data_IF_839521013477
#
_entry.id   IF_839521013477
#
_cell.length_a   1.000
_cell.length_b   1.000
_cell.length_c   1.000
_cell.angle_alpha   90.00
_cell.angle_beta   90.00
_cell.angle_gamma   90.00
#
_symmetry.space_group_name_H-M   'P 1'
#
loop_
_entity.id
_entity.type
_entity.pdbx_description
1 polymer ?
#
# COMPACT_ATOMS: atom_id res chain seq x y z
N UNK A 1 11.24 -9.49 31.78
CA UNK A 1 10.14 -8.33 30.21
C UNK A 1 9.14 -8.42 30.77
N UNK A 2 8.03 -7.44 30.96
CA UNK A 2 7.06 -7.79 31.00
C UNK A 2 6.91 -8.06 29.54
N UNK A 3 5.49 -8.56 29.05
CA UNK A 3 4.82 -9.24 27.61
C UNK A 3 4.54 -7.66 27.25
N UNK A 4 4.57 -7.15 25.65
CA UNK A 4 4.07 -6.24 25.05
C UNK A 4 2.54 -6.38 25.54
N UNK A 5 1.90 -5.42 25.82
CA UNK A 5 0.62 -5.54 25.85
C UNK A 5 -0.16 -5.01 24.47
N UNK A 6 -1.14 -5.82 23.90
CA UNK A 6 -1.81 -5.60 22.77
C UNK A 6 -2.45 -4.68 22.90
N UNK A 7 -2.02 -3.37 22.04
CA UNK A 7 -3.39 -2.13 21.89
C UNK A 7 -4.91 -2.52 21.64
N UNK A 8 -5.23 -3.61 21.68
CA UNK A 8 -6.15 -3.87 21.32
C UNK A 8 -7.24 -3.61 22.50
N UNK A 9 -7.41 -2.54 23.24
CA UNK A 9 -8.36 -2.26 23.97
C UNK A 9 -9.59 -2.85 24.80
N UNK A 10 -10.41 -2.84 24.79
CA UNK A 10 -11.33 -3.78 24.77
C UNK A 10 -11.60 -5.30 24.54
N UNK A 11 -10.67 -5.36 23.34
CA UNK A 11 -11.06 -6.41 22.56
C UNK A 11 -10.50 -8.03 23.33
N UNK A 12 -11.32 -8.72 24.29
CA UNK A 12 -10.40 -9.79 24.43
C UNK A 12 -9.71 -10.67 24.00
N UNK A 13 -10.62 -10.86 22.52
CA UNK A 13 -10.42 -11.82 21.89
C UNK A 13 -8.97 -11.60 21.01
N UNK A 14 -8.67 -10.63 20.95
CA UNK A 14 -7.45 -10.20 20.43
C UNK A 14 -5.96 -10.26 21.60
N UNK A 15 -6.86 -9.64 22.13
CA UNK A 15 -6.25 -9.75 23.88
C UNK A 15 -5.68 -11.55 24.23
N UNK A 16 -6.33 -12.07 23.58
CA UNK A 16 -6.25 -13.43 23.99
C UNK A 16 -5.13 -14.32 23.18
N UNK A 17 -5.35 -13.68 21.53
CA UNK A 17 -4.62 -14.05 20.44
C UNK A 17 -2.99 -14.00 20.37
N UNK A 18 -2.71 -15.00 20.41
CA UNK A 18 -1.10 -15.85 20.20
C UNK A 18 -0.88 -16.22 19.03
N UNK A 19 -0.37 -15.17 18.05
CA UNK A 19 0.28 -15.76 16.84
C UNK A 19 0.78 -16.93 16.45
N UNK A 20 0.80 -17.92 15.71
CA UNK A 20 1.76 -18.86 15.66
C UNK A 20 3.08 -18.60 15.04
N UNK A 21 4.19 -19.21 16.14
CA UNK A 21 5.52 -18.99 15.77
C UNK A 21 5.80 -19.12 14.98
N UNK A 22 5.62 -20.48 13.89
CA UNK A 22 5.81 -19.69 12.50
C UNK A 22 5.67 -18.49 11.55
N UNK A 23 5.14 -17.43 11.74
CA UNK A 23 4.51 -16.31 11.32
C UNK A 23 5.69 -15.08 11.71
N UNK A 24 6.70 -15.29 12.69
CA UNK A 24 7.62 -14.61 13.29
C UNK A 24 8.96 -15.08 12.36
N UNK A 25 8.92 -16.00 11.86
CA UNK A 25 9.96 -16.67 10.97
C UNK A 25 10.11 -16.32 9.97
N UNK A 26 11.32 -15.29 9.42
CA UNK A 26 11.23 -14.71 8.46
C UNK A 26 12.10 -15.25 7.50
N UNK A 27 11.23 -15.60 6.39
CA UNK A 27 11.27 -15.92 4.91
C UNK A 27 11.81 -15.43 3.99
N UNK A 28 12.88 -14.97 3.88
CA UNK A 28 14.07 -13.88 3.05
C UNK A 28 13.52 -13.75 1.19
N UNK A 29 13.43 -15.47 1.42
CA UNK A 29 13.35 -15.57 -0.26
C UNK A 29 12.38 -15.23 -0.78
N UNK A 30 11.06 -15.24 0.17
CA UNK A 30 9.70 -15.20 -0.24
C UNK A 30 9.73 -13.72 -0.67
N UNK A 31 10.19 -12.61 -0.26
CA UNK A 31 10.23 -11.53 -0.58
C UNK A 31 10.94 -10.88 -1.54
N UNK A 32 12.04 -11.52 -1.55
CA UNK A 32 12.99 -11.11 -2.73
C UNK A 32 12.27 -11.72 -4.31
N UNK A 33 12.04 -13.41 -3.80
CA UNK A 33 10.64 -13.59 -5.24
C UNK A 33 10.20 -12.63 -5.73
N UNK A 34 9.05 -11.84 -4.50
CA UNK A 34 7.97 -11.31 -4.84
C UNK A 34 8.53 -10.01 -5.64
N UNK A 35 9.48 -9.39 -5.30
CA UNK A 35 10.79 -8.42 -5.52
C UNK A 35 11.21 -8.43 -7.16
N UNK A 36 11.32 -9.79 -6.95
CA UNK A 36 12.38 -10.07 -9.02
C UNK A 36 11.16 -10.62 -9.45
N UNK A 37 10.09 -11.11 -9.20
CA UNK A 37 8.68 -11.05 -9.97
C UNK A 37 8.05 -9.84 -10.03
N UNK A 38 8.06 -9.04 -9.48
CA UNK A 38 8.03 -7.64 -9.56
C UNK A 38 8.38 -6.32 -10.79
N UNK A 39 9.75 -7.01 -10.66
CA UNK A 39 10.50 -6.39 -11.80
C UNK A 39 10.61 -7.21 -12.98
N UNK A 40 10.15 -8.55 -12.90
CA UNK A 40 10.22 -8.80 -14.08
C UNK A 40 8.72 -8.71 -14.57
N UNK A 41 7.59 -8.78 -13.97
CA UNK A 41 6.39 -7.70 -14.92
C UNK A 41 6.94 -6.48 -15.40
N UNK A 42 7.68 -5.92 -14.70
CA UNK A 42 7.81 -4.17 -15.10
C UNK A 42 8.61 -4.32 -16.51
N UNK A 43 9.52 -5.14 -16.10
CA UNK A 43 10.52 -5.82 -17.88
C UNK A 43 9.64 -6.20 -19.25
N UNK A 44 8.48 -7.06 -18.68
CA UNK A 44 7.55 -7.81 -19.69
C UNK A 44 6.93 -7.08 -20.04
N UNK A 45 6.14 -5.94 -18.89
CA UNK A 45 5.08 -4.70 -19.28
C UNK A 45 6.13 -3.73 -20.50
N UNK A 46 7.15 -3.53 -20.27
CA UNK A 46 8.36 -2.86 -21.49
C UNK A 46 8.18 -3.38 -22.62
N UNK A 47 8.94 -5.15 -22.55
CA UNK A 47 8.89 -5.10 -23.90
C UNK A 47 7.64 -5.52 -24.72
N UNK A 48 6.54 -5.95 -24.21
CA UNK A 48 5.25 -5.88 -24.68
C UNK A 48 5.02 -4.87 -25.53
N UNK A 49 4.99 -3.40 -24.91
CA UNK A 49 4.61 -2.25 -25.78
C UNK A 49 5.78 -1.41 -26.49
N UNK A 50 7.10 -2.21 -26.61
CA UNK A 50 8.21 -2.13 -27.39
C UNK A 50 7.74 -2.91 -28.54
N UNK A 51 7.44 -4.15 -28.17
CA UNK A 51 7.31 -4.86 -29.39
C UNK A 51 6.09 -5.00 -30.25
N UNK A 52 4.50 -4.20 -29.57
CA UNK A 52 3.50 -3.97 -30.00
C UNK A 52 2.81 -3.16 -29.68
N UNK A 53 2.98 -1.82 -30.51
CA UNK A 53 3.06 -0.78 -29.97
C UNK A 53 1.25 -0.23 -30.20
N UNK A 54 0.46 -1.35 -30.03
CA UNK A 54 -1.41 -0.41 -30.10
C UNK A 54 -1.79 0.22 -29.00
N UNK A 55 -2.74 1.18 -28.94
CA UNK A 55 -3.38 1.32 -27.81
C UNK A 55 -3.48 0.65 -26.57
N UNK A 56 -3.86 -0.90 -26.96
CA UNK A 56 -4.32 -1.66 -25.55
C UNK A 56 -3.54 -2.29 -24.89
N UNK A 57 -2.29 -2.21 -25.80
CA UNK A 57 -0.80 -2.87 -24.74
C UNK A 57 -0.36 -1.77 -24.69
N UNK A 58 -0.02 -0.39 -24.66
CA UNK A 58 0.18 0.90 -23.44
C UNK A 58 -1.04 0.77 -22.75
N UNK A 59 -1.85 0.59 -22.42
CA UNK A 59 -3.12 0.55 -21.52
C UNK A 59 -2.83 -0.71 -20.49
N UNK A 60 -3.02 -2.06 -20.67
CA UNK A 60 -2.36 -2.69 -20.32
C UNK A 60 -1.24 -2.75 -19.45
N UNK A 61 -0.11 -2.36 -20.05
CA UNK A 61 0.77 -1.65 -19.65
C UNK A 61 1.14 -1.30 -18.76
N UNK A 62 0.36 -0.18 -18.75
CA UNK A 62 0.62 1.24 -18.22
C UNK A 62 -0.16 0.52 -16.49
N UNK A 63 -1.30 -0.43 -16.49
CA UNK A 63 -2.21 -1.28 -15.28
C UNK A 63 -0.91 -2.04 -14.83
N UNK A 64 -0.13 -2.58 -15.55
CA UNK A 64 0.55 -3.52 -15.10
C UNK A 64 2.09 -2.57 -14.37
N UNK A 65 2.76 -1.82 -14.49
CA UNK A 65 3.71 -1.07 -13.71
C UNK A 65 3.00 -0.51 -12.86
N UNK A 66 1.92 0.26 -13.03
CA UNK A 66 1.38 0.76 -11.58
C UNK A 66 1.16 0.01 -10.43
N UNK A 67 0.34 -1.23 -11.05
CA UNK A 67 0.54 -2.35 -9.92
C UNK A 67 1.38 -2.69 -9.49
N UNK A 68 2.66 -3.35 -10.45
CA UNK A 68 4.12 -3.34 -9.72
C UNK A 68 4.68 -2.28 -9.18
N UNK A 69 4.65 -1.01 -9.51
CA UNK A 69 4.98 0.35 -8.41
C UNK A 69 3.90 0.37 -7.06
N UNK A 70 3.06 -0.27 -7.09
CA UNK A 70 2.75 -0.26 -5.32
C UNK A 70 2.98 -1.54 -4.89
N UNK A 71 3.29 -2.68 -5.55
CA UNK A 71 3.81 -3.47 -4.90
C UNK A 71 5.28 -3.26 -4.34
N UNK A 72 6.12 -2.62 -5.10
CA UNK A 72 7.37 -2.24 -4.90
C UNK A 72 7.55 -1.38 -3.85
N UNK A 73 5.88 0.00 -3.73
CA UNK A 73 5.91 0.80 -2.26
C UNK A 73 5.36 -0.56 -1.03
N UNK A 74 4.97 -1.51 -1.56
CA UNK A 74 4.95 -2.54 -0.55
C UNK A 74 5.83 -3.79 0.26
N UNK A 75 7.15 -3.76 -0.77
CA UNK A 75 8.45 -4.30 -0.53
C UNK A 75 9.44 -3.25 0.41
N UNK A 76 9.11 -1.69 -0.15
CA UNK A 76 9.92 -0.94 0.90
C UNK A 76 8.83 -0.80 2.13
N UNK A 77 7.68 -0.93 2.32
CA UNK A 77 6.83 -1.09 3.79
C UNK A 77 7.23 -2.37 4.39
N UNK A 78 7.88 -3.34 3.74
CA UNK A 78 8.26 -4.68 4.74
C UNK A 78 9.98 -3.74 5.37
N UNK A 79 10.42 -3.46 4.56
CA UNK A 79 11.64 -3.10 4.92
C UNK A 79 11.98 -2.07 5.77
N UNK A 80 10.49 -0.75 5.80
CA UNK A 80 10.77 -0.22 7.09
C UNK A 80 10.06 -0.50 8.13
N UNK A 81 9.67 -1.88 8.31
CA UNK A 81 9.35 -2.58 9.44
C UNK A 81 10.37 -3.23 9.64
N UNK A 82 11.74 -3.54 8.92
CA UNK A 82 13.16 -4.52 9.37
C UNK A 82 12.33 -5.89 9.32
N UNK A 83 11.81 -6.28 7.95
CA UNK A 83 11.21 -7.49 7.89
C UNK A 83 11.34 -8.16 6.69
N UNK A 84 12.05 -7.42 5.49
CA UNK A 84 12.58 -7.88 4.35
C UNK A 84 13.62 -8.91 4.05
N UNK A 85 14.46 -8.96 5.60
CA UNK A 85 15.87 -9.28 5.20
C UNK A 85 16.30 -9.28 6.83
N UNK A 86 16.78 -10.45 7.14
CA UNK A 86 17.09 -10.43 8.51
C UNK A 86 18.03 -9.72 9.44
N UNK A 87 19.10 -8.83 8.51
CA UNK A 87 19.81 -7.93 8.88
C UNK A 87 19.09 -6.77 8.72
N UNK A 88 19.41 -5.47 9.28
CA UNK A 88 18.91 -4.24 9.43
C UNK A 88 19.69 -3.80 7.72
N UNK A 89 21.15 -3.69 8.02
CA UNK A 89 21.66 -2.95 6.93
C UNK A 89 21.34 -3.67 5.59
N UNK A 90 21.11 -4.76 5.09
CA UNK A 90 20.78 -5.47 3.91
C UNK A 90 19.08 -5.06 3.25
N UNK A 91 18.43 -5.26 4.40
CA UNK A 91 17.33 -5.27 4.18
C UNK A 91 16.47 -3.77 4.29
N UNK A 92 17.62 -2.37 4.73
CA UNK A 92 17.04 -0.94 4.51
C UNK A 92 18.26 -1.03 2.90
N UNK A 93 19.52 -1.47 2.46
CA UNK A 93 19.74 -0.73 1.02
C UNK A 93 19.25 -1.86 -0.10
N UNK A 94 18.77 -2.81 0.68
CA UNK A 94 17.45 -3.24 -1.04
C UNK A 94 16.39 -2.83 -0.85
N UNK A 95 15.66 -2.71 0.07
CA UNK A 95 14.35 -1.55 -0.30
C UNK A 95 15.05 -0.21 -0.44
N UNK A 96 15.77 0.33 -0.13
CA UNK A 96 15.92 1.85 -0.66
C UNK A 96 16.34 1.58 -2.29
N UNK A 97 17.06 0.83 -2.80
CA UNK A 97 17.49 0.38 -4.20
C UNK A 97 16.39 -0.47 -5.31
N UNK A 98 15.92 -1.25 -4.63
CA UNK A 98 15.49 -1.76 -5.57
C UNK A 98 13.44 -1.65 -5.31
N UNK A 99 13.40 -0.93 -4.06
CA UNK A 99 11.86 -0.69 -3.98
C UNK A 99 11.56 1.09 -4.04
N UNK A 100 12.44 1.71 -3.12
CA UNK A 100 11.85 3.45 -2.94
C UNK A 100 12.37 3.93 -3.65
N UNK A 101 14.04 3.70 -4.04
CA UNK A 101 14.79 4.68 -5.03
C UNK A 101 14.17 4.84 -5.89
N UNK A 102 13.10 3.36 -6.93
CA UNK A 102 13.00 3.26 -8.32
C UNK A 102 11.47 4.75 -8.32
N UNK A 103 10.84 4.59 -7.05
CA UNK A 103 9.60 5.45 -6.57
C UNK A 103 10.04 6.91 -6.73
N UNK A 104 11.04 7.18 -6.51
CA UNK A 104 11.59 8.32 -5.88
C UNK A 104 11.69 9.08 -4.49
N UNK A 105 11.32 8.02 -3.62
CA UNK A 105 10.90 7.61 -2.17
C UNK A 105 12.28 7.74 -1.63
N UNK A 106 12.27 8.34 -0.69
CA UNK A 106 13.21 7.62 0.71
C UNK A 106 12.92 7.02 1.87
N UNK A 107 13.34 5.86 2.02
CA UNK A 107 13.40 4.61 2.53
C UNK A 107 13.34 4.90 4.35
N UNK A 108 14.25 6.11 4.35
CA UNK A 108 14.36 6.78 5.95
C UNK A 108 13.54 7.37 6.80
N UNK A 109 12.95 8.55 5.49
CA UNK A 109 11.74 9.63 5.41
C UNK A 109 10.43 8.66 5.92
N UNK A 110 10.38 7.51 4.76
CA UNK A 110 9.27 6.82 4.75
C UNK A 110 8.99 6.06 6.04
N UNK A 111 10.21 5.25 6.70
CA UNK A 111 9.89 4.73 7.79
C UNK A 111 9.70 5.40 9.26
N UNK A 112 10.15 6.49 9.10
CA UNK A 112 10.18 7.22 10.23
C UNK A 112 8.43 7.98 10.64
N UNK A 113 7.82 8.30 8.99
CA UNK A 113 6.32 8.77 9.19
C UNK A 113 5.21 7.15 9.34
N UNK A 114 5.79 5.97 8.44
CA UNK A 114 4.93 5.53 8.61
C UNK A 114 4.93 4.04 9.83
N UNK A 115 6.33 4.32 10.85
CA UNK A 115 6.10 3.60 12.39
C UNK A 115 5.22 5.05 12.86
N UNK A 116 5.36 6.28 13.06
CA UNK A 116 4.87 7.51 13.61
C UNK A 116 3.26 7.15 13.37
N UNK A 117 2.37 6.76 12.06
CA UNK A 117 1.13 6.36 11.72
C UNK A 117 0.91 4.81 12.32
N UNK A 118 1.69 4.02 12.55
CA UNK A 118 1.34 2.72 13.39
C UNK A 118 1.33 2.67 14.66
N UNK A 119 2.50 3.92 15.48
CA UNK A 119 1.77 3.81 16.92
C UNK A 119 0.66 4.71 17.38
N UNK A 120 0.36 5.93 16.65
CA UNK A 120 -1.04 6.51 16.85
C UNK A 120 -1.50 6.66 15.67
N UNK A 121 -2.45 5.75 15.15
CA UNK A 121 -3.25 5.75 13.48
C UNK A 121 -4.04 6.64 13.64
N UNK A 122 -4.69 7.76 13.02
CA UNK A 122 -5.73 8.28 12.57
C UNK A 122 -6.31 9.52 13.47
N UNK A 123 -5.00 9.70 14.48
CA UNK A 123 -4.60 11.12 14.81
C UNK A 123 -4.44 12.22 14.13
N UNK A 124 -4.66 13.65 14.17
CA UNK A 124 -4.83 14.76 13.73
C UNK A 124 -3.25 15.06 13.43
N UNK A 125 -2.09 14.39 13.73
CA UNK A 125 -0.83 14.21 13.45
C UNK A 125 -0.40 13.19 12.34
N UNK A 126 -1.55 12.11 12.47
CA UNK A 126 -1.31 11.17 11.62
C UNK A 126 -0.50 11.48 10.05
N UNK A 127 1.05 11.23 9.99
CA UNK A 127 1.16 11.50 7.81
C UNK A 127 0.34 10.65 7.04
N UNK A 128 -0.27 9.68 7.02
CA UNK A 128 -1.29 8.96 6.05
C UNK A 128 -2.09 9.66 6.07
N UNK A 129 -2.82 9.96 7.43
CA UNK A 129 -4.15 10.78 7.57
C UNK A 129 -4.03 12.12 6.45
N UNK A 130 -2.76 13.06 6.76
CA UNK A 130 -2.28 14.24 5.63
C UNK A 130 -2.35 13.65 4.49
N UNK A 131 -1.04 12.98 4.25
CA UNK A 131 -1.23 12.17 2.34
C UNK A 131 -2.39 12.15 1.71
N UNK A 132 -2.87 11.23 2.04
CA UNK A 132 -4.23 10.46 1.93
C UNK A 132 -6.05 11.19 2.02
N UNK A 133 -5.33 12.37 2.92
CA UNK A 133 -6.69 13.46 2.95
C UNK A 133 -7.75 12.42 3.62
N UNK A 134 -7.41 11.60 4.84
CA UNK A 134 -8.74 10.48 5.41
C UNK A 134 -9.29 11.56 6.47
N UNK A 135 -8.80 12.30 7.22
CA UNK A 135 -9.15 13.02 8.15
C UNK A 135 -10.74 13.58 7.98
N UNK A 136 -11.21 13.52 6.79
CA UNK A 136 -12.80 14.33 6.71
C UNK A 136 -13.96 13.02 5.99
N UNK A 137 -13.82 11.63 6.01
CA UNK A 137 -14.54 10.31 5.62
C UNK A 137 -15.37 10.64 6.97
N UNK A 138 -16.40 9.99 6.49
CA UNK A 138 -17.22 9.75 5.29
C UNK A 138 -17.23 10.73 4.22
N UNK A 139 -17.23 10.70 3.24
CA UNK A 139 -17.55 12.09 1.82
C UNK A 139 -18.83 11.53 1.06
N UNK A 140 -19.44 12.62 0.52
CA UNK A 140 -20.37 12.17 -0.13
C UNK A 140 -20.23 11.94 -1.78
N UNK A 141 -20.93 11.03 -2.79
CA UNK A 141 -20.20 9.81 -3.19
C UNK A 141 -19.34 10.92 -4.70
N UNK A 142 -20.29 12.29 -4.85
CA UNK A 142 -19.88 12.82 -5.95
C UNK A 142 -18.34 13.68 -5.41
N UNK A 143 -17.59 14.05 -4.27
CA UNK A 143 -16.99 14.40 -4.09
C UNK A 143 -15.96 13.52 -3.50
N UNK A 144 -16.20 11.93 -3.35
CA UNK A 144 -15.25 11.00 -3.44
C UNK A 144 -14.81 10.52 -4.86
N UNK A 145 -15.91 11.04 -6.15
CA UNK A 145 -15.61 10.17 -7.46
C UNK A 145 -14.75 11.52 -8.40
N UNK A 146 -14.83 12.58 -7.56
CA UNK A 146 -14.07 14.00 -7.62
C UNK A 146 -12.96 13.78 -7.30
N UNK A 147 -12.37 13.38 -6.35
CA UNK A 147 -11.15 12.72 -5.62
C UNK A 147 -10.44 11.85 -6.32
N UNK A 148 -10.91 10.93 -6.50
CA UNK A 148 -10.46 9.36 -7.45
C UNK A 148 -10.37 9.96 -8.99
N UNK A 149 -11.04 10.75 -9.34
CA UNK A 149 -11.02 11.48 -10.86
C UNK A 149 -9.58 12.50 -10.70
N UNK A 150 -9.51 13.36 -9.71
CA UNK A 150 -8.06 14.02 -9.50
C UNK A 150 -6.99 13.16 -9.51
N UNK A 151 -6.86 12.23 -9.08
CA UNK A 151 -5.69 11.32 -8.80
C UNK A 151 -5.74 10.95 -10.07
N UNK A 152 -6.56 10.21 -10.69
CA UNK A 152 -6.59 9.24 -11.88
C UNK A 152 -5.81 10.61 -13.34
N UNK A 153 -6.16 11.78 -12.88
CA UNK A 153 -5.71 12.95 -14.40
C UNK A 153 -4.31 13.25 -13.58
N UNK A 154 -3.79 12.82 -12.52
CA UNK A 154 -2.52 13.19 -11.63
C UNK A 154 -2.36 14.38 -11.26
N UNK A 155 -3.25 15.52 -10.67
CA UNK A 155 -4.11 16.34 -10.41
C UNK A 155 -4.02 16.23 -9.10
N UNK A 156 -4.60 15.47 -8.20
CA UNK A 156 -3.82 14.94 -6.95
C UNK A 156 -2.47 14.93 -7.03
N UNK A 157 -1.88 14.42 -7.45
CA UNK A 157 0.03 14.20 -7.07
C UNK A 157 0.23 15.65 -6.55
N UNK A 158 -0.27 16.67 -8.03
CA UNK A 158 0.85 17.82 -7.70
C UNK A 158 0.24 18.88 -6.75
N UNK A 159 -1.16 18.68 -6.50
CA UNK A 159 -1.52 19.00 -5.26
C UNK A 159 -0.52 18.77 -4.00
N UNK A 160 -0.48 17.61 -3.72
CA UNK A 160 0.24 16.93 -3.12
C UNK A 160 2.18 17.24 -2.95
N UNK A 161 2.19 17.25 -4.14
CA UNK A 161 3.67 17.72 -4.41
C UNK A 161 3.88 19.65 -3.63
N UNK A 162 2.59 20.29 -4.32
CA UNK A 162 2.74 21.62 -4.02
C UNK A 162 2.75 21.74 -2.44
N UNK A 163 2.12 21.30 -1.85
CA UNK A 163 1.43 21.31 -0.40
C UNK A 163 2.78 20.96 0.24
N UNK A 164 3.46 19.66 0.29
CA UNK A 164 4.97 19.55 0.44
C UNK A 164 5.80 20.57 0.53
N UNK A 165 5.95 21.19 -0.77
CA UNK A 165 7.19 22.15 -0.96
C UNK A 165 6.66 23.22 -0.40
N UNK A 166 5.54 23.79 -0.19
CA UNK A 166 5.22 24.72 0.80
C UNK A 166 5.35 24.51 2.27
N UNK A 167 5.41 23.68 2.38
CA UNK A 167 5.94 23.17 3.80
C UNK A 167 4.11 22.72 4.50
N UNK A 168 3.55 22.80 3.80
CA UNK A 168 1.88 22.29 4.71
C UNK A 168 1.74 20.96 5.65
N UNK A 169 3.04 20.07 5.32
CA UNK A 169 3.19 18.56 6.23
C UNK A 169 4.22 19.23 7.21
N UNK A 170 4.67 20.09 6.92
CA UNK A 170 6.32 20.46 8.17
C UNK A 170 6.26 19.97 10.10
N UNK A 171 4.83 20.04 10.01
CA UNK A 171 4.81 19.73 11.61
C UNK A 171 4.29 18.29 11.79
N UNK A 172 3.70 17.65 10.80
CA UNK A 172 2.95 16.19 10.80
C UNK A 172 4.10 14.97 10.45
N UNK A 173 4.97 15.82 9.48
CA UNK A 173 5.98 14.49 9.20
C UNK A 173 6.81 14.79 10.15
N UNK A 174 7.77 13.70 10.64
CA UNK A 174 8.12 13.36 11.37
C UNK A 174 10.09 13.95 10.64
N UNK A 175 10.72 14.86 11.69
CA UNK A 175 11.86 15.29 10.99
C UNK A 175 13.00 13.84 11.35
N UNK A 176 13.40 13.89 10.51
CA UNK A 176 14.51 12.75 10.10
C UNK A 176 16.26 13.40 10.16
N UNK A 177 16.91 13.31 10.99
CA UNK A 177 18.25 13.49 10.60
C UNK A 177 18.83 12.66 10.23
N UNK A 178 19.17 13.30 8.67
CA UNK A 178 20.42 12.46 7.87
C UNK A 178 21.40 13.20 7.79
N UNK A 179 22.26 11.73 7.87
CA UNK A 179 23.99 13.01 7.35
C UNK A 179 24.05 13.44 5.88
N UNK A 180 25.18 14.05 5.44
CA UNK A 180 25.15 14.33 4.06
C UNK A 180 25.25 13.02 3.02
N UNK A 181 25.99 12.21 3.74
CA UNK A 181 26.33 10.67 3.16
C UNK A 181 24.72 10.15 2.96
N UNK A 182 24.24 9.84 3.76
CA UNK A 182 23.32 9.45 3.85
C UNK A 182 22.15 10.19 2.85
N UNK A 183 21.69 11.23 3.19
CA UNK A 183 20.78 11.92 2.32
C UNK A 183 21.13 11.91 0.43
N UNK A 184 22.39 12.37 0.28
CA UNK A 184 23.20 12.09 -0.96
C UNK A 184 23.29 10.70 -1.48
N UNK A 185 23.18 9.42 -0.54
CA UNK A 185 22.80 7.87 -1.10
C UNK A 185 21.67 8.15 -0.98
N UNK A 186 20.52 8.49 -0.65
CA UNK A 186 18.86 8.09 -0.93
C UNK A 186 19.10 9.38 -2.14
N UNK A 187 19.47 10.45 -2.65
CA UNK A 187 19.02 10.63 -4.19
C UNK A 187 20.15 10.39 -4.92
N UNK A 188 21.13 9.79 -4.59
CA UNK A 188 21.93 8.44 -5.53
C UNK A 188 21.26 7.87 -6.28
N UNK A 189 20.65 6.92 -5.05
CA UNK A 189 19.50 5.70 -5.59
C UNK A 189 18.52 5.91 -6.19
N UNK A 190 18.03 7.09 -6.20
CA UNK A 190 16.91 7.63 -6.96
C UNK A 190 17.70 7.51 -8.48
N UNK A 191 18.28 8.52 -8.74
CA UNK A 191 18.88 8.62 -9.92
C UNK A 191 19.73 7.73 -10.54
N UNK A 192 20.23 6.60 -10.07
CA UNK A 192 20.69 5.91 -10.48
C UNK A 192 19.89 4.67 -10.81
N UNK A 193 18.94 4.52 -9.99
CA UNK A 193 17.51 3.33 -10.53
C UNK A 193 16.91 3.80 -12.12
N UNK A 194 16.61 5.26 -11.83
CA UNK A 194 15.45 5.78 -12.87
C UNK A 194 16.61 6.31 -13.98
N UNK A 195 17.75 6.68 -13.55
CA UNK A 195 18.96 6.39 -14.47
C UNK A 195 19.03 5.53 -15.94
N UNK A 196 19.34 4.01 -14.81
CA UNK A 196 19.37 2.83 -15.36
C UNK A 196 18.01 2.42 -15.96
N UNK A 197 16.78 2.84 -15.54
CA UNK A 197 15.97 2.46 -16.45
C UNK A 197 15.24 3.47 -17.19
N UNK A 198 15.69 4.52 -17.46
CA UNK A 198 15.64 5.45 -18.63
C UNK A 198 16.87 5.02 -19.86
N UNK A 199 18.22 5.36 -19.48
CA UNK A 199 19.00 4.43 -20.12
C UNK A 199 18.79 3.40 -21.14
N UNK A 200 17.99 2.49 -20.25
CA UNK A 200 18.13 0.88 -20.78
C UNK A 200 16.55 1.13 -22.20
N UNK A 201 15.50 2.14 -21.56
CA UNK A 201 14.39 2.45 -22.56
C UNK A 201 15.26 3.44 -23.79
N UNK A 202 16.16 4.12 -23.53
CA UNK A 202 16.78 4.77 -24.65
C UNK A 202 17.41 4.07 -25.57
N UNK A 203 18.29 3.13 -24.76
CA UNK A 203 19.16 2.44 -25.91
C UNK A 203 18.82 1.48 -26.10
N UNK A 204 17.75 0.78 -25.97
CA UNK A 204 16.47 0.48 -26.85
C UNK A 204 15.29 1.00 -27.92
N UNK A 205 16.23 1.89 -27.84
CA UNK A 205 15.07 3.00 -29.47
C UNK A 205 13.85 3.23 -28.38
N UNK A 206 13.32 3.44 -27.43
CA UNK A 206 12.18 3.45 -26.79
C UNK A 206 12.52 4.19 -25.77
N UNK A 207 12.56 5.52 -25.65
CA UNK A 207 12.85 6.51 -24.31
C UNK A 207 11.54 6.61 -23.79
N UNK A 208 10.66 7.15 -25.20
CA UNK A 208 9.57 7.87 -24.35
C UNK A 208 8.20 6.93 -23.26
N UNK A 209 8.95 5.58 -23.49
CA UNK A 209 8.20 4.38 -22.84
C UNK A 209 8.48 4.58 -21.20
N UNK A 210 9.79 5.21 -21.08
CA UNK A 210 10.12 5.66 -19.46
C UNK A 210 8.99 6.94 -19.03
N UNK A 211 8.64 7.76 -20.07
CA UNK A 211 8.08 8.78 -19.57
C UNK A 211 6.55 8.59 -19.55
N UNK A 212 5.91 7.68 -20.60
CA UNK A 212 4.57 7.38 -20.76
C UNK A 212 3.95 5.83 -19.97
N UNK A 213 5.03 5.06 -19.52
CA UNK A 213 4.88 3.90 -18.88
C UNK A 213 5.38 4.06 -17.39
N UNK A 214 6.64 4.29 -17.02
CA UNK A 214 7.25 4.89 -15.59
C UNK A 214 6.38 6.19 -15.06
N UNK A 215 6.86 7.04 -15.12
CA UNK A 215 6.24 8.07 -15.14
C UNK A 215 4.87 8.64 -14.92
N UNK A 216 4.07 8.23 -15.73
CA UNK A 216 2.67 9.08 -15.90
C UNK A 216 2.14 7.92 -14.96
N UNK A 217 2.21 6.50 -15.05
CA UNK A 217 1.51 5.37 -14.01
C UNK A 217 2.24 6.04 -12.62
N UNK A 218 3.20 6.51 -12.36
CA UNK A 218 3.69 6.85 -11.35
C UNK A 218 2.94 7.91 -10.49
N UNK A 219 2.62 8.85 -11.37
CA UNK A 219 1.58 10.51 -10.91
C UNK A 219 0.24 10.29 -10.86
N UNK A 220 0.18 9.18 -11.57
CA UNK A 220 -1.72 9.08 -12.07
C UNK A 220 -2.50 7.97 -10.98
N UNK A 221 -2.05 6.98 -11.71
CA UNK A 221 -2.53 5.54 -11.35
C UNK A 221 -1.99 4.68 -9.60
N UNK A 222 -0.73 5.28 -9.35
CA UNK A 222 -0.20 4.88 -8.05
C UNK A 222 -1.16 5.52 -7.08
N UNK A 223 -1.10 7.14 -7.34
CA UNK A 223 -1.40 7.69 -6.26
C UNK A 223 -3.02 7.40 -6.20
N UNK A 224 -3.69 7.10 -7.16
CA UNK A 224 -5.41 6.61 -6.91
C UNK A 224 -5.33 5.13 -6.50
N UNK A 225 -4.31 4.00 -6.72
CA UNK A 225 -4.64 2.78 -5.67
C UNK A 225 -4.13 2.72 -4.68
N UNK A 226 -2.94 3.62 -4.56
CA UNK A 226 -3.13 4.11 -3.19
C UNK A 226 -3.85 4.46 -2.23
N UNK A 227 -4.52 5.52 -2.77
CA UNK A 227 -5.44 5.77 -1.79
C UNK A 227 -6.82 5.61 -1.76
N UNK A 228 -7.24 4.41 -2.51
CA UNK A 228 -8.03 3.52 -2.61
C UNK A 228 -7.92 2.37 -1.52
N UNK A 229 -6.88 2.16 -1.58
CA UNK A 229 -5.89 1.41 -0.22
C UNK A 229 -6.22 2.34 1.19
N UNK A 230 -5.53 3.39 1.59
CA UNK A 230 -5.87 3.83 2.24
C UNK A 230 -7.79 3.94 3.15
N UNK A 231 -8.12 4.59 1.79
CA UNK A 231 -9.87 4.56 2.33
C UNK A 231 -10.13 3.48 2.50
N UNK A 232 -10.06 2.18 2.10
CA UNK A 232 -10.28 0.96 2.48
C UNK A 232 -9.83 0.51 3.82
N UNK A 233 -8.39 0.99 3.77
CA UNK A 233 -8.18 0.09 5.10
C UNK A 233 -8.75 1.27 6.93
N UNK A 234 -8.75 2.48 6.49
CA UNK A 234 -9.03 3.53 7.34
C UNK A 234 -10.14 4.23 7.90
N UNK A 235 -10.41 4.68 6.29
CA UNK A 235 -11.68 5.99 6.24
C UNK A 235 -12.94 5.44 6.96
N UNK A 236 -13.00 6.49 7.91
CA UNK A 236 -14.50 6.80 8.63
C UNK A 236 -14.03 5.83 9.95
N UNK A 237 -12.81 5.49 10.20
CA UNK A 237 -12.64 4.89 11.63
C UNK A 237 -12.04 5.97 12.88
N UNK A 238 -12.38 5.49 14.29
CA UNK A 238 -11.95 6.45 15.09
C UNK A 238 -10.86 6.94 15.09
N UNK A 239 -10.09 8.27 15.66
CA UNK A 239 -8.96 8.11 16.17
C UNK A 239 -9.03 7.63 17.88
N UNK A 240 -8.58 6.26 18.25
CA UNK A 240 -8.36 5.86 19.66
C UNK A 240 -7.37 5.16 19.88
N UNK A 241 -6.74 5.01 21.16
CA UNK A 241 -6.51 4.30 22.11
C UNK A 241 -6.17 2.63 21.92
N UNK A 242 -7.51 2.69 21.18
CA UNK A 242 -7.38 0.95 20.54
C UNK A 242 -7.58 0.53 19.28
N UNK A 243 -6.08 0.01 19.05
CA UNK A 243 -5.25 -0.25 17.41
C UNK A 243 -6.58 -0.63 17.14
N UNK A 244 -7.14 -1.75 17.31
CA UNK A 244 -8.75 -2.49 16.77
C UNK A 244 -9.31 -2.02 16.17
N UNK A 245 -9.60 -0.66 16.22
CA UNK A 245 -10.46 -0.12 15.73
C UNK A 245 -9.91 1.34 14.88
N UNK A 246 -8.47 1.44 14.53
CA UNK A 246 -8.42 2.13 13.93
C UNK A 246 -8.07 1.79 12.37
N UNK A 247 -7.68 0.50 11.94
CA UNK A 247 -8.01 -0.09 10.95
C UNK A 247 -8.96 -1.46 11.10
N UNK A 248 -8.97 -1.63 9.33
CA UNK A 248 -9.61 -2.82 8.62
C UNK A 248 -9.27 -3.61 7.81
N UNK A 249 -9.47 -5.06 7.73
CA UNK A 249 -9.23 -5.92 6.58
C UNK A 249 -9.71 -6.20 6.09
N UNK A 250 -9.75 -6.10 4.45
CA UNK A 250 -10.96 -6.26 3.86
C UNK A 250 -10.44 -7.52 3.21
N UNK A 251 -11.26 -8.90 2.89
CA UNK A 251 -10.89 -10.01 2.95
C UNK A 251 -11.87 -10.37 1.54
N UNK A 252 -11.74 -10.75 1.01
CA UNK A 252 -12.35 -11.70 -0.57
C UNK A 252 -13.38 -12.56 0.01
N UNK A 253 -14.74 -12.74 -0.08
CA UNK A 253 -15.40 -13.46 0.44
C UNK A 253 -15.52 -13.72 -0.73
N UNK A 254 -15.55 -15.88 -0.71
CA UNK A 254 -15.87 -16.66 -1.91
C UNK A 254 -16.92 -17.61 -1.18
N UNK A 255 -18.04 -17.50 -2.15
CA UNK A 255 -19.17 -18.53 -1.62
C UNK A 255 -18.71 -20.01 -1.61
N UNK A 256 -19.28 -20.87 -0.97
CA UNK A 256 -18.63 -22.41 -1.10
C UNK A 256 -18.86 -22.84 -2.55
N UNK A 257 -19.91 -22.01 -2.83
CA UNK A 257 -20.73 -22.73 -4.20
C UNK A 257 -20.68 -21.79 -5.69
N UNK A 258 -19.46 -20.63 -5.41
CA UNK A 258 -18.67 -20.45 -6.95
C UNK A 258 -20.47 -19.10 -7.57
N UNK A 259 -21.24 -18.52 -6.90
CA UNK A 259 -22.07 -18.02 -7.35
C UNK A 259 -22.27 -17.29 -6.13
N UNK A 260 -22.34 -15.70 -6.41
CA UNK A 260 -22.42 -14.15 -5.71
C UNK A 260 -23.64 -14.71 -5.22
N UNK A 261 -23.64 -14.21 -3.51
CA UNK A 261 -24.75 -14.08 -2.79
C UNK A 261 -25.34 -12.86 -2.64
N UNK A 262 -26.85 -12.41 -3.28
CA UNK A 262 -27.24 -11.05 -3.24
C UNK A 262 -28.34 -11.51 -2.05
N UNK A 263 -28.13 -10.89 -0.95
CA UNK A 263 -29.75 -10.64 -0.15
C UNK A 263 -28.88 -9.23 0.99
N UNK A 264 -29.63 -8.17 0.91
CA UNK A 264 -29.82 -7.44 1.87
C UNK A 264 -30.99 -7.91 2.78
N UNK A 265 -30.59 -7.94 4.27
CA UNK A 265 -31.18 -7.47 5.51
C UNK A 265 -30.46 -7.07 6.63
N UNK A 266 -30.51 -5.60 7.43
CA UNK A 266 -30.27 -5.46 8.81
C UNK A 266 -31.50 -6.20 9.47
N UNK A 267 -31.54 -6.62 10.52
CA UNK A 267 -31.87 -5.67 11.72
C UNK A 267 -30.32 -5.94 13.01
N UNK A 268 -30.19 -4.90 13.54
CA UNK A 268 -29.78 -5.18 15.15
C UNK A 268 -31.08 -6.07 16.00
N UNK A 269 -29.58 -6.93 16.58
CA UNK A 269 -29.79 -7.29 17.59
C UNK A 269 -28.59 -7.90 18.56
N UNK A 270 -28.21 -7.62 19.43
CA UNK A 270 -27.56 -8.24 20.78
C UNK A 270 -27.88 -9.26 21.05
N UNK A 271 -27.24 -10.83 20.58
CA UNK A 271 -27.20 -11.83 21.42
C UNK A 271 -26.46 -12.54 20.93
N UNK A 272 -25.42 -12.98 21.86
CA UNK A 272 -24.88 -13.80 22.30
C UNK A 272 -24.51 -15.34 21.67
N UNK A 273 -22.82 -15.58 21.87
CA UNK A 273 -22.69 -17.20 21.19
C UNK A 273 -22.60 -18.11 20.27
N UNK A 274 -21.50 -17.88 19.37
CA UNK A 274 -20.70 -18.50 18.95
C UNK A 274 -19.63 -18.39 18.88
N UNK A 275 -18.37 -18.19 19.75
CA UNK A 275 -16.87 -17.67 18.58
C UNK A 275 -16.38 -19.20 18.71
N UNK A 276 -16.39 -19.43 17.89
CA UNK A 276 -15.51 -20.79 17.31
C UNK A 276 -14.33 -20.64 16.50
N UNK A 277 -12.79 -20.98 17.06
CA UNK A 277 -11.57 -20.74 16.55
C UNK A 277 -11.41 -21.58 15.12
N UNK A 278 -10.97 -20.80 14.13
CA UNK A 278 -9.54 -22.33 13.06
C UNK A 278 -8.77 -21.35 12.78
N UNK A 279 -7.08 -22.00 13.31
CA UNK A 279 -5.64 -22.22 12.42
C UNK A 279 -5.73 -22.62 10.80
N UNK A 280 -4.73 -21.62 10.66
CA UNK A 280 -4.07 -21.90 9.44
C UNK A 280 -4.31 -22.34 8.09
N UNK A 281 -4.13 -21.75 6.61
CA UNK A 281 -3.65 -21.66 5.41
C UNK A 281 -5.09 -21.03 5.20
N UNK A 282 -5.11 -19.86 4.34
CA UNK A 282 -6.23 -19.21 2.70
C UNK A 282 -7.43 -18.71 3.90
N UNK A 283 -7.40 -17.46 3.56
CA UNK A 283 -8.80 -17.26 3.71
C UNK A 283 -9.23 -16.82 4.73
N UNK A 284 -10.33 -15.54 4.75
CA UNK A 284 -11.77 -15.31 5.67
C UNK A 284 -11.73 -15.31 7.01
N UNK A 285 -12.32 -13.33 7.62
CA UNK A 285 -13.37 -13.51 8.23
C UNK A 285 -14.12 -12.25 7.43
N UNK A 286 -15.31 -12.41 7.80
CA UNK A 286 -16.39 -11.22 7.13
C UNK A 286 -16.96 -10.40 7.53
N UNK A 287 -16.63 -9.12 6.35
CA UNK A 287 -17.21 -7.59 7.22
C UNK A 287 -18.29 -7.43 5.93
N UNK A 288 -19.37 -7.50 6.41
CA UNK A 288 -20.95 -7.14 5.87
C UNK A 288 -20.40 -5.75 5.01
N UNK A 289 -19.92 -5.65 3.96
CA UNK A 289 -20.48 -4.32 3.24
C UNK A 289 -22.14 -4.25 2.39
N UNK A 290 -22.56 -3.40 3.49
CA UNK A 290 -23.68 -3.01 2.76
C UNK A 290 -23.96 -1.54 2.34
N UNK A 291 -24.22 -1.84 0.71
CA UNK A 291 -24.77 -0.84 0.11
C UNK A 291 -23.39 0.39 -0.46
N UNK A 292 -23.05 0.33 -1.00
CA UNK A 292 -21.84 1.29 -1.19
C UNK A 292 -21.18 0.82 -2.83
N UNK A 293 -21.05 0.05 -3.61
CA UNK A 293 -21.28 -0.46 -4.80
C UNK A 293 -21.50 -0.88 -6.20
N UNK A 294 -21.86 -0.78 -7.18
CA UNK A 294 -22.93 -1.56 -8.42
C UNK A 294 -21.94 -2.84 -8.35
N UNK A 295 -22.54 -3.86 -8.66
CA UNK A 295 -21.93 -5.55 -8.92
C UNK A 295 -20.89 -5.60 -10.04
N UNK A 296 -20.53 -5.04 -10.75
CA UNK A 296 -19.84 -5.07 -12.28
C UNK A 296 -18.45 -4.38 -12.28
N UNK A 297 -17.95 -4.14 -11.58
CA UNK A 297 -16.35 -3.79 -11.46
C UNK A 297 -14.60 -4.31 -11.62
N UNK A 298 -14.66 -5.40 -12.63
CA UNK A 298 -13.34 -6.38 -12.75
C UNK A 298 -12.36 -6.01 -12.41
N UNK A 299 -11.80 -4.54 -11.98
CA UNK A 299 -10.83 -4.01 -12.04
C UNK A 299 -10.14 -3.94 -10.80
N UNK A 300 -11.13 -4.17 -9.50
CA UNK A 300 -10.84 -4.63 -7.99
C UNK A 300 -10.01 -5.75 -7.94
N UNK A 301 -10.48 -6.78 -8.54
CA UNK A 301 -10.14 -8.23 -8.68
C UNK A 301 -8.70 -8.22 -8.85
N UNK A 302 -7.82 -7.32 -9.83
CA UNK A 302 -6.81 -7.98 -10.16
C UNK A 302 -5.47 -6.97 -8.98
N UNK A 303 -6.45 -5.99 -8.21
CA UNK A 303 -5.61 -5.22 -7.22
C UNK A 303 -5.54 -5.46 -5.55
N UNK A 304 -6.52 -6.49 -5.38
CA UNK A 304 -6.36 -6.68 -3.60
C UNK A 304 -5.61 -7.94 -3.37
N UNK A 305 -5.39 -9.46 -4.22
CA UNK A 305 -4.05 -10.19 -4.11
C UNK A 305 -2.94 -9.74 -3.48
N UNK A 306 -2.27 -8.67 -4.15
CA UNK A 306 -1.10 -7.89 -3.93
C UNK A 306 -0.52 -7.37 -2.83
N UNK A 307 -2.00 -6.89 -1.84
CA UNK A 307 -2.06 -5.97 -1.07
C UNK A 307 -2.57 -6.44 0.70
N UNK A 308 -3.10 -7.87 0.23
CA UNK A 308 -3.82 -8.27 1.22
C UNK A 308 -3.19 -9.10 2.34
N UNK A 309 -1.99 -9.32 1.81
CA UNK A 309 -0.86 -10.37 2.96
C UNK A 309 -0.13 -9.67 4.01
N UNK A 310 0.32 -8.55 3.60
CA UNK A 310 0.67 -7.78 4.32
C UNK A 310 0.29 -6.53 5.60
N UNK A 311 -0.94 -6.70 5.97
CA UNK A 311 -1.15 -5.83 7.24
C UNK A 311 -2.05 -6.97 8.13
N UNK A 312 -1.73 -8.09 7.90
CA UNK A 312 -2.30 -9.26 8.51
C UNK A 312 -1.23 -9.41 9.87
N UNK A 313 0.04 -9.02 9.12
CA UNK A 313 1.24 -9.70 10.25
C UNK A 313 1.99 -8.21 10.50
N UNK A 314 1.62 -7.02 10.83
CA UNK A 314 2.11 -5.96 11.19
C UNK A 314 1.31 -5.22 12.71
N UNK A 315 0.32 -5.84 13.11
CA UNK A 315 -0.94 -5.92 13.95
C UNK A 315 -0.52 -6.81 14.88
#
# INVERSE_FOLDING_TARGET
>A
MSKPESRAGNNLALKAFTPAAELYVLKPWISLLALLADWGLIVLAFTCAALWPYPATYLFAALLIARSQLALAVIMHESAHGVLLPRQKPNDVVGQLAAAGPLFISMQTYRAGHLKHHLNPMQHDDPVVAVFGLGDYPQPKGKLATRLLADLCGVGYFISAFRFARGDYRAIMPKVEKSPRQAAWEVLSMLISNGLLFGLLAWSGHPLLYLGLWLLPAVTLLPLMGRIRAIMEHAGLPACADQSQNARSIVLSYAPTGRPLCSARMPFTITSNTISTCACRSITCRARIDNWWPRNWCLTKIFIKATAQSCAMSA
#
